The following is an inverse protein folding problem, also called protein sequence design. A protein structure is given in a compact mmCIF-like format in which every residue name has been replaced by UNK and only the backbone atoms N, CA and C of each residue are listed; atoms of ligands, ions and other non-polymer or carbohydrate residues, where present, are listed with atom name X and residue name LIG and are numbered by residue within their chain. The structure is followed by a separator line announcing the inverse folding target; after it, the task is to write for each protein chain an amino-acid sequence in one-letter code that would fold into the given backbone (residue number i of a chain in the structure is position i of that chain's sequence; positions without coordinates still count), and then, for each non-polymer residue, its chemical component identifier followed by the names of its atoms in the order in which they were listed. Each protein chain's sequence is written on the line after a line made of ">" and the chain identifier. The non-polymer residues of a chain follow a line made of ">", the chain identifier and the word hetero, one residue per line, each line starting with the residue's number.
data_IF_724068451489
#
_entry.id   IF_724068451489
#
_cell.length_a   1.000
_cell.length_b   1.000
_cell.length_c   1.000
_cell.angle_alpha   90.00
_cell.angle_beta   90.00
_cell.angle_gamma   90.00
#
_symmetry.space_group_name_H-M   'P 1'
#
loop_
_entity.id
_entity.type
_entity.pdbx_description
1 polymer ?
#
# COMPACT_ATOMS: atom_id res chain seq x y z
N UNK A 1 10.39 8.96 -17.62
CA UNK A 1 9.72 7.59 -16.37
C UNK A 1 9.17 8.27 -15.37
N UNK A 2 10.03 9.06 -14.59
CA UNK A 2 9.26 9.73 -13.45
C UNK A 2 8.28 10.72 -13.81
N UNK A 3 7.87 11.53 -15.19
CA UNK A 3 6.91 12.21 -15.47
C UNK A 3 5.38 11.67 -15.96
N UNK A 4 5.69 10.24 -15.66
CA UNK A 4 4.61 9.46 -15.44
C UNK A 4 3.78 8.86 -14.61
N UNK A 5 4.06 9.25 -13.32
CA UNK A 5 4.14 8.48 -11.79
C UNK A 5 3.60 9.68 -11.11
N UNK A 6 2.64 8.94 -10.06
CA UNK A 6 2.06 10.41 -9.01
C UNK A 6 2.56 9.80 -8.07
N UNK A 7 3.01 10.31 -7.22
CA UNK A 7 3.11 9.95 -5.30
C UNK A 7 1.83 10.14 -4.95
N UNK A 8 1.61 9.58 -4.53
CA UNK A 8 0.12 9.74 -3.16
C UNK A 8 0.30 9.51 -2.12
N UNK A 9 0.54 10.90 -1.45
CA UNK A 9 0.54 10.74 0.30
C UNK A 9 -0.63 10.76 0.96
N UNK A 10 -0.93 9.82 1.52
CA UNK A 10 -2.38 9.26 2.47
C UNK A 10 -2.88 9.00 3.76
N UNK A 11 -3.55 9.72 4.43
CA UNK A 11 -4.06 9.55 5.88
C UNK A 11 -3.65 10.33 6.99
N UNK A 12 -3.04 10.39 7.78
CA UNK A 12 -2.09 11.36 8.97
C UNK A 12 -1.06 11.91 7.59
N UNK A 13 -0.81 12.84 7.11
CA UNK A 13 0.84 13.22 6.81
C UNK A 13 0.92 14.42 7.89
N UNK A 14 2.54 14.36 8.03
CA UNK A 14 3.26 15.03 8.26
C UNK A 14 3.75 16.27 7.82
N UNK A 15 4.09 17.31 8.32
CA UNK A 15 4.76 18.33 8.11
C UNK A 15 6.08 17.93 7.27
N UNK A 16 6.96 17.03 7.85
CA UNK A 16 8.02 16.70 6.83
C UNK A 16 8.07 15.99 6.17
N UNK A 17 6.89 14.81 6.06
CA UNK A 17 7.15 14.64 5.28
C UNK A 17 6.85 15.10 3.57
N UNK A 18 5.84 15.76 3.71
CA UNK A 18 5.42 17.33 2.92
C UNK A 18 6.56 17.55 2.37
N UNK A 19 7.44 18.65 3.74
CA UNK A 19 8.88 19.21 2.96
C UNK A 19 10.32 18.23 2.08
N UNK A 20 9.88 17.09 3.06
CA UNK A 20 10.88 16.02 2.13
C UNK A 20 10.12 15.77 0.64
N UNK A 21 9.15 15.63 0.48
CA UNK A 21 9.04 15.38 -0.70
C UNK A 21 8.94 17.04 -1.87
N UNK A 22 8.51 17.94 -1.51
CA UNK A 22 8.49 19.07 -1.85
C UNK A 22 10.47 19.79 -2.06
N UNK A 23 10.47 19.38 -1.31
CA UNK A 23 12.63 19.60 -1.68
C UNK A 23 12.85 18.59 -2.79
N UNK A 24 12.64 16.86 -2.41
CA UNK A 24 13.46 16.23 -3.44
C UNK A 24 12.55 15.95 -4.59
N UNK A 25 11.77 16.28 -4.57
CA UNK A 25 10.55 15.95 -6.07
C UNK A 25 9.09 17.32 -6.46
N UNK A 26 10.23 18.66 -6.28
CA UNK A 26 9.53 19.42 -7.03
C UNK A 26 8.57 19.65 -7.71
N UNK A 27 9.58 18.98 -8.91
CA UNK A 27 8.78 19.00 -10.77
C UNK A 27 8.20 17.39 -10.40
N UNK A 28 7.47 16.94 -9.51
CA UNK A 28 6.95 15.64 -9.53
C UNK A 28 5.27 15.70 -8.95
N UNK A 29 4.38 15.29 -10.18
CA UNK A 29 3.55 14.84 -9.69
C UNK A 29 2.94 14.35 -8.06
N UNK A 30 2.56 15.30 -7.30
CA UNK A 30 2.15 14.54 -5.60
C UNK A 30 0.93 15.24 -5.27
N UNK A 31 0.19 14.04 -4.93
CA UNK A 31 -1.15 14.18 -4.73
C UNK A 31 -0.91 14.15 -2.91
N UNK A 32 -1.80 15.19 -2.03
CA UNK A 32 -1.41 15.01 -0.56
C UNK A 32 -3.28 14.72 -0.68
N UNK A 33 -3.35 13.88 0.39
CA UNK A 33 -4.94 13.14 0.53
C UNK A 33 -4.54 12.78 2.41
N UNK A 34 -5.43 14.15 2.63
CA UNK A 34 -5.23 14.17 4.32
C UNK A 34 -6.92 14.55 4.69
N UNK A 35 -6.75 15.32 6.14
CA UNK A 35 -7.53 15.62 6.94
C UNK A 35 -7.80 16.90 6.83
N UNK A 36 -8.91 17.13 7.20
CA UNK A 36 -9.30 18.61 7.01
C UNK A 36 -8.62 19.50 8.19
N UNK A 37 -8.56 19.01 9.08
CA UNK A 37 -8.03 19.33 10.91
C UNK A 37 -6.70 19.21 11.03
N UNK A 38 -6.16 18.63 9.74
CA UNK A 38 -4.85 18.94 10.05
C UNK A 38 -4.16 19.99 9.97
N UNK A 39 -3.28 20.44 11.01
CA UNK A 39 -2.52 21.76 10.95
C UNK A 39 -0.77 21.63 10.15
N UNK A 40 -1.67 21.65 8.82
CA UNK A 40 -0.33 21.25 8.03
C UNK A 40 -0.33 23.13 7.22
N UNK A 41 1.11 23.21 6.76
CA UNK A 41 1.28 23.83 5.96
C UNK A 41 1.38 24.18 4.65
N UNK A 42 0.62 24.54 3.73
CA UNK A 42 0.57 24.30 2.50
C UNK A 42 1.12 25.59 1.36
N UNK A 43 1.25 26.29 2.30
CA UNK A 43 1.63 27.46 1.34
C UNK A 43 2.80 27.85 0.76
N UNK A 44 3.44 26.76 1.20
CA UNK A 44 4.98 27.01 -0.29
C UNK A 44 4.93 25.09 -1.09
N UNK A 45 4.23 25.03 -1.07
CA UNK A 45 4.12 23.60 -2.34
C UNK A 45 4.37 24.06 -3.35
N UNK A 46 5.33 23.39 -4.59
CA UNK A 46 5.35 22.87 -5.44
C UNK A 46 4.04 23.30 -6.04
N UNK A 47 3.90 24.08 -7.34
CA UNK A 47 2.98 24.12 -7.96
C UNK A 47 2.28 22.81 -8.78
N UNK A 48 3.42 21.53 -8.75
CA UNK A 48 3.28 19.98 -9.07
C UNK A 48 2.45 19.47 -8.15
N UNK A 49 1.92 19.85 -6.76
CA UNK A 49 1.59 19.25 -5.60
C UNK A 49 -0.10 19.52 -5.63
N UNK A 50 -1.05 18.42 -5.51
CA UNK A 50 -2.14 18.83 -4.97
C UNK A 50 -2.51 18.32 -4.14
N UNK A 51 -3.51 19.19 -3.00
CA UNK A 51 -4.04 18.50 -1.89
C UNK A 51 -5.74 18.22 -1.66
N UNK A 52 -5.79 17.10 -1.67
CA UNK A 52 -6.98 16.67 -0.83
C UNK A 52 -7.51 16.86 0.70
N UNK A 53 -8.18 17.28 0.75
CA UNK A 53 -8.62 17.44 2.11
C UNK A 53 -10.17 17.02 2.51
N UNK A 54 -10.23 16.19 3.04
CA UNK A 54 -11.11 15.19 3.26
C UNK A 54 -11.80 15.44 4.96
N UNK A 55 -12.57 15.18 5.17
CA UNK A 55 -13.58 15.20 6.53
C UNK A 55 -13.32 14.06 7.16
N UNK A 56 -12.47 13.40 8.16
CA UNK A 56 -12.63 12.52 9.19
C UNK A 56 -13.34 12.19 9.59
N UNK A 57 -13.65 10.83 9.48
CA UNK A 57 -15.20 10.11 9.11
C UNK A 57 -15.04 9.89 11.49
N UNK A 58 -16.41 9.47 11.53
CA UNK A 58 -16.53 9.28 13.53
C UNK A 58 -15.85 8.19 13.96
N UNK A 59 -15.90 7.04 12.57
CA UNK A 59 -14.97 5.89 13.07
C UNK A 59 -13.86 5.34 12.06
N UNK A 60 -12.84 4.69 12.37
CA UNK A 60 -11.74 4.58 11.38
C UNK A 60 -12.12 2.90 11.19
N UNK A 61 -13.48 2.34 11.84
CA UNK A 61 -13.32 0.51 11.78
C UNK A 61 -11.95 0.08 12.38
N UNK A 62 -12.01 -1.63 12.13
CA UNK A 62 -11.56 -2.28 12.39
C UNK A 62 -9.60 -1.55 12.00
N UNK A 63 -8.66 -1.45 12.96
CA UNK A 63 -7.52 -0.65 12.49
C UNK A 63 -7.22 0.10 11.41
N UNK A 64 -8.60 1.04 11.63
CA UNK A 64 -7.98 2.48 10.98
C UNK A 64 -8.54 2.34 9.03
N UNK A 65 -9.19 0.95 8.95
CA UNK A 65 -9.22 0.42 7.55
C UNK A 65 -10.19 2.13 6.58
N UNK A 66 -11.02 2.29 6.95
CA UNK A 66 -12.02 3.50 6.48
C UNK A 66 -11.30 4.87 6.46
N UNK A 67 -10.45 4.84 7.61
CA UNK A 67 -9.69 6.17 7.33
C UNK A 67 -8.20 6.13 6.12
N UNK A 68 -7.87 4.59 5.89
CA UNK A 68 -7.28 4.15 4.95
C UNK A 68 -8.23 4.09 3.44
N UNK A 69 -8.96 3.85 3.56
CA UNK A 69 -9.63 3.66 2.12
C UNK A 69 -10.09 4.88 1.70
N UNK A 70 -10.46 5.85 2.66
CA UNK A 70 -11.09 7.27 2.46
C UNK A 70 -10.68 8.03 1.89
N UNK A 71 -9.21 7.78 2.50
CA UNK A 71 -8.04 9.40 2.06
C UNK A 71 -7.40 8.57 0.56
N UNK A 72 -7.49 7.61 0.67
CA UNK A 72 -6.64 6.85 -0.75
C UNK A 72 -7.57 6.61 -1.88
N UNK A 73 -8.95 6.38 -1.95
CA UNK A 73 -10.03 6.59 -2.93
C UNK A 73 -10.39 8.45 -3.40
N UNK A 74 -9.99 8.83 -2.11
CA UNK A 74 -10.19 10.32 -2.87
C UNK A 74 -9.00 10.95 -3.41
N UNK A 75 -7.91 10.22 -2.74
CA UNK A 75 -6.77 11.05 -3.76
C UNK A 75 -6.05 10.43 -4.83
N UNK A 76 -6.69 9.14 -5.06
CA UNK A 76 -6.64 8.25 -6.29
C UNK A 76 -7.60 8.91 -7.27
N UNK A 77 -8.73 9.40 -7.28
CA UNK A 77 -9.42 10.64 -7.89
C UNK A 77 -8.78 11.69 -8.88
N UNK A 78 -7.41 12.34 -8.53
CA UNK A 78 -6.75 13.71 -8.45
C UNK A 78 -5.47 12.76 -9.55
N UNK A 79 -5.31 11.36 -9.30
CA UNK A 79 -4.11 10.96 -10.10
C UNK A 79 -4.29 10.20 -11.84
N UNK A 80 -4.08 11.50 -12.36
CA UNK A 80 -4.29 11.27 -13.81
C UNK A 80 -2.86 10.60 -14.61
N UNK A 81 -1.93 10.42 -13.92
CA UNK A 81 -0.37 9.53 -14.42
C UNK A 81 -0.95 8.13 -14.95
N UNK A 82 -0.09 7.24 -15.69
CA UNK A 82 -0.11 5.82 -16.05
C UNK A 82 -0.04 5.03 -14.51
N UNK A 83 0.97 5.85 -13.28
CA UNK A 83 1.69 5.18 -12.26
C UNK A 83 1.14 5.62 -11.28
N UNK A 84 0.82 4.94 -10.11
CA UNK A 84 0.99 5.93 -8.77
C UNK A 84 1.55 4.99 -7.97
N UNK A 85 2.40 6.27 -6.87
CA UNK A 85 3.19 4.98 -5.64
C UNK A 85 2.56 6.12 -4.60
N UNK A 86 1.45 4.99 -4.05
CA UNK A 86 0.75 5.51 -2.87
C UNK A 86 1.70 5.16 -1.96
N UNK A 87 2.03 6.37 -0.63
CA UNK A 87 2.57 6.07 0.27
C UNK A 87 2.05 6.91 1.80
N UNK A 88 2.39 5.48 2.91
CA UNK A 88 1.81 6.56 4.32
C UNK A 88 1.84 7.93 4.00
N UNK A 89 1.34 8.94 4.78
CA UNK A 89 1.36 10.25 4.87
C UNK A 89 2.36 10.69 6.26
N UNK A 90 3.00 9.36 7.14
CA UNK A 90 3.88 9.31 8.26
C UNK A 90 5.36 9.06 7.90
N UNK A 91 5.10 9.16 6.56
CA UNK A 91 6.56 7.89 6.01
C UNK A 91 7.20 8.47 4.94
N UNK A 92 8.58 8.78 4.44
CA UNK A 92 9.16 9.15 3.27
C UNK A 92 10.24 8.01 2.84
N UNK A 93 9.93 7.74 1.29
CA UNK A 93 11.37 6.91 0.58
C UNK A 93 12.17 8.06 -0.68
N UNK A 94 13.20 7.83 -0.55
CA UNK A 94 13.95 8.56 -1.57
C UNK A 94 14.09 8.50 -2.85
N UNK A 95 14.00 7.20 -3.21
CA UNK A 95 13.95 6.76 -4.44
C UNK A 95 13.15 6.17 -4.94
N UNK A 96 12.20 7.20 -5.47
CA UNK A 96 10.66 7.11 -5.98
C UNK A 96 10.97 6.48 -7.45
N UNK A 97 12.12 6.79 -8.24
CA UNK A 97 12.49 6.34 -9.86
C UNK A 97 13.03 5.12 -9.88
N UNK A 98 13.45 4.29 -8.12
CA UNK A 98 13.82 2.43 -8.64
C UNK A 98 12.10 2.28 -8.26
N UNK A 99 11.27 2.34 -7.70
CA UNK A 99 9.76 2.09 -7.84
C UNK A 99 9.00 2.17 -8.95
N UNK A 100 9.18 3.02 -9.72
CA UNK A 100 9.06 3.46 -10.89
C UNK A 100 9.56 2.53 -11.82
N UNK A 101 10.68 2.52 -11.99
CA UNK A 101 11.39 1.10 -12.52
C UNK A 101 10.53 -0.15 -12.56
N UNK A 102 10.58 -0.30 -10.97
CA UNK A 102 9.91 -1.62 -10.78
C UNK A 102 8.67 -2.18 -11.43
N UNK A 103 8.07 -1.10 -10.99
CA UNK A 103 6.74 -1.19 -11.76
C UNK A 103 6.25 -1.32 -13.57
N UNK A 104 7.10 -0.38 -14.16
CA UNK A 104 7.67 -0.96 -15.73
C UNK A 104 8.17 -2.16 -16.28
N UNK A 105 8.64 -2.81 -14.96
CA UNK A 105 9.17 -3.79 -15.92
C UNK A 105 7.90 -5.36 -15.38
N UNK A 106 7.46 -4.81 -14.21
CA UNK A 106 6.48 -5.55 -13.49
C UNK A 106 4.91 -5.02 -13.74
N UNK A 107 4.53 -4.40 -15.21
CA UNK A 107 2.64 -3.63 -14.81
C UNK A 107 1.65 -3.84 -14.00
N UNK A 108 1.75 -5.29 -14.37
CA UNK A 108 0.82 -6.25 -13.97
C UNK A 108 0.73 -6.73 -12.77
N UNK A 109 1.75 -5.88 -11.69
CA UNK A 109 1.89 -6.98 -10.36
C UNK A 109 1.73 -5.22 -9.27
N UNK A 110 0.69 -5.50 -8.33
CA UNK A 110 0.93 -4.58 -7.21
C UNK A 110 2.43 -4.70 -6.62
N UNK A 111 3.05 -3.72 -6.23
CA UNK A 111 4.64 -3.67 -6.03
C UNK A 111 4.18 -2.93 -4.12
N UNK A 112 5.32 -3.61 -3.42
CA UNK A 112 4.83 -3.30 -2.12
C UNK A 112 6.49 -3.61 -1.06
N UNK A 113 6.61 -2.75 0.14
CA UNK A 113 8.03 -2.71 0.80
C UNK A 113 7.54 -3.92 1.67
N UNK A 114 8.68 -4.74 2.41
CA UNK A 114 8.79 -5.60 3.59
C UNK A 114 7.99 -5.57 4.41
N UNK A 115 7.73 -3.75 4.66
CA UNK A 115 7.66 -3.28 5.87
C UNK A 115 6.92 -3.59 6.56
N UNK A 116 6.54 -4.58 7.93
CA UNK A 116 5.30 -5.25 8.07
C UNK A 116 4.52 -7.15 7.77
N UNK A 117 5.40 -7.00 6.74
CA UNK A 117 4.60 -8.03 5.71
C UNK A 117 4.95 -9.62 6.71
N UNK A 118 4.15 -10.26 6.54
CA UNK A 118 3.76 -11.24 7.21
C UNK A 118 3.93 -12.77 6.18
N UNK A 119 4.49 -13.38 7.61
CA UNK A 119 4.62 -14.76 6.62
C UNK A 119 3.93 -15.47 6.33
N UNK A 120 3.55 -15.92 5.32
CA UNK A 120 2.12 -17.06 4.43
C UNK A 120 1.56 -18.02 5.67
N UNK A 121 2.78 -18.79 6.15
CA UNK A 121 2.08 -19.67 7.66
C UNK A 121 1.53 -19.40 8.41
N UNK A 122 1.80 -17.64 8.68
CA UNK A 122 1.49 -17.10 10.26
C UNK A 122 0.13 -16.18 9.85
N UNK A 123 -0.15 -15.77 8.52
CA UNK A 123 -1.26 -14.67 7.86
C UNK A 123 -0.95 -14.87 6.85
N UNK A 124 -1.81 -15.43 5.82
CA UNK A 124 -2.09 -15.82 4.12
C UNK A 124 -2.60 -14.26 3.86
N UNK A 125 -2.37 -13.73 2.96
CA UNK A 125 -2.41 -13.01 2.27
C UNK A 125 -2.19 -11.08 2.38
N UNK A 126 -1.66 -11.71 3.72
CA UNK A 126 -0.80 -9.90 4.11
C UNK A 126 -0.07 -9.98 3.66
N UNK A 127 -0.12 -8.55 2.79
CA UNK A 127 0.88 -7.50 2.30
C UNK A 127 1.36 -6.42 3.36
N UNK A 128 2.28 -5.50 2.80
CA UNK A 128 2.37 -4.60 3.48
C UNK A 128 1.46 -3.37 2.72
N UNK A 129 1.05 -2.40 3.65
CA UNK A 129 0.65 -1.23 2.89
C UNK A 129 0.68 0.27 3.13
N UNK A 130 2.20 0.47 3.83
CA UNK A 130 2.77 1.24 3.78
C UNK A 130 3.39 1.92 2.81
N UNK A 131 3.60 1.10 1.07
CA UNK A 131 4.00 1.32 0.63
C UNK A 131 3.30 0.63 -0.73
N UNK A 132 2.20 1.07 -1.35
CA UNK A 132 1.21 0.11 -2.36
C UNK A 132 2.02 0.89 -4.10
N UNK A 133 2.20 0.72 -4.72
CA UNK A 133 2.61 1.15 -6.12
C UNK A 133 2.45 -0.03 -6.80
N UNK A 134 1.86 0.58 -8.50
CA UNK A 134 1.86 0.10 -9.54
C UNK A 134 1.04 0.77 -10.87
N UNK A 135 0.25 0.21 -11.40
CA UNK A 135 -0.30 1.10 -12.67
C UNK A 135 -1.50 1.62 -11.99
N UNK A 136 -2.04 2.58 -12.37
CA UNK A 136 -2.97 3.68 -11.51
C UNK A 136 -4.44 2.60 -11.14
N UNK A 137 -4.70 1.91 -12.95
CA UNK A 137 -5.50 0.93 -12.81
C UNK A 137 -6.04 0.09 -11.83
N UNK A 138 -4.58 -0.55 -11.55
CA UNK A 138 -4.95 -1.57 -10.38
C UNK A 138 -4.70 -1.22 -8.71
N UNK A 139 -3.97 0.15 -8.84
CA UNK A 139 -3.91 0.68 -7.73
C UNK A 139 -5.49 1.19 -7.07
N UNK A 140 -5.92 1.35 -8.43
CA UNK A 140 -7.68 2.40 -7.96
C UNK A 140 -8.21 0.75 -8.07
N UNK A 141 -8.19 -0.14 -8.97
CA UNK A 141 -9.27 -1.48 -8.68
C UNK A 141 -8.96 -2.11 -7.30
N UNK A 142 -7.61 -2.42 -6.45
CA UNK A 142 -7.37 -2.63 -5.31
C UNK A 142 -8.58 -2.29 -4.53
N UNK A 143 -8.15 -0.35 -4.47
CA UNK A 143 -8.75 0.18 -3.01
C UNK A 143 -10.13 0.43 -3.58
N UNK A 144 -11.03 0.34 -4.40
CA UNK A 144 -11.82 0.65 -4.94
C UNK A 144 -13.05 -0.67 -4.62
N UNK A 145 -12.61 -1.57 -4.70
CA UNK A 145 -13.10 -3.00 -4.49
C UNK A 145 -12.89 -3.53 -3.38
N UNK A 146 -11.83 -2.90 -2.53
CA UNK A 146 -11.57 -3.38 -0.84
C UNK A 146 -12.84 -2.34 0.04
N UNK A 147 -13.07 -0.82 -0.39
CA UNK A 147 -13.89 0.16 -0.02
C UNK A 147 -15.42 -0.70 -0.25
N UNK A 148 -15.87 -1.29 -1.58
CA UNK A 148 -16.95 -1.89 -1.70
C UNK A 148 -17.13 -2.94 -0.43
N UNK A 149 -16.48 -4.00 -0.77
CA UNK A 149 -16.08 -5.14 0.40
C UNK A 149 -16.62 -4.81 1.89
N UNK A 150 -15.75 -3.90 2.14
CA UNK A 150 -15.83 -3.02 3.65
C UNK A 150 -17.49 -2.46 3.44
N UNK A 151 -17.61 -1.62 2.72
CA UNK A 151 -18.76 -0.75 3.34
C UNK A 151 -19.88 -1.56 3.34
N UNK A 152 -20.12 -3.07 2.50
CA UNK A 152 -21.03 -3.92 2.43
C UNK A 152 -20.49 -5.47 3.39
N UNK A 153 -19.99 -5.07 4.20
CA UNK A 153 -19.40 -6.19 4.41
C UNK A 153 -19.47 -7.97 4.19
N UNK A 154 -18.99 -7.87 2.60
CA UNK A 154 -18.89 -9.04 1.88
C UNK A 154 -17.85 -9.34 2.47
N UNK A 155 -16.41 -9.17 3.06
CA UNK A 155 -15.48 -10.35 3.16
C UNK A 155 -15.28 -11.07 3.98
N UNK A 156 -16.59 -10.85 4.84
CA UNK A 156 -16.84 -12.40 5.46
C UNK A 156 -16.95 -13.22 5.35
N UNK A 157 -17.63 -13.20 4.22
CA UNK A 157 -18.72 -14.62 3.61
C UNK A 157 -17.47 -15.38 2.34
N UNK A 158 -16.20 -14.83 2.40
CA UNK A 158 -15.58 -15.39 1.41
C UNK A 158 -14.30 -16.68 1.68
N UNK A 159 -14.26 -16.38 3.06
CA UNK A 159 -12.89 -16.91 3.64
C UNK A 159 -13.40 -18.23 4.50
N UNK A 160 -13.81 -19.00 4.07
CA UNK A 160 -14.31 -20.80 4.24
C UNK A 160 -14.76 -20.51 5.74
N UNK A 161 -15.92 -20.09 6.50
CA UNK A 161 -16.05 -20.85 7.72
C UNK A 161 -15.42 -20.55 9.02
N UNK A 162 -14.31 -19.73 8.59
CA UNK A 162 -13.49 -18.81 9.99
C UNK A 162 -13.69 -18.59 10.12
N UNK A 163 -14.49 -18.01 11.26
CA UNK A 163 -14.47 -16.76 11.87
C UNK A 163 -13.50 -16.52 12.26
N UNK A 164 -13.05 -15.58 11.12
CA UNK A 164 -11.57 -14.66 11.75
C UNK A 164 -12.40 -13.19 12.06
N UNK A 165 -12.72 -13.34 13.49
CA UNK A 165 -13.37 -11.87 14.11
C UNK A 165 -13.00 -10.75 13.66
N UNK A 166 -11.57 -10.69 13.12
CA UNK A 166 -11.14 -9.40 12.52
C UNK A 166 -9.83 -9.64 11.25
N UNK A 167 -10.26 -9.10 10.21
CA UNK A 167 -9.19 -9.01 9.26
C UNK A 167 -9.05 -7.78 9.17
N UNK A 168 -6.90 -7.78 9.33
CA UNK A 168 -5.88 -7.06 9.11
C UNK A 168 -6.61 -6.19 7.85
N UNK A 169 -6.61 -5.04 8.10
CA UNK A 169 -6.27 -4.05 6.53
C UNK A 169 -5.90 -4.44 5.49
N UNK A 170 -4.50 -5.11 5.59
CA UNK A 170 -3.84 -5.57 4.86
C UNK A 170 -4.11 -6.65 3.80
N UNK A 171 -4.73 -7.65 4.50
CA UNK A 171 -5.06 -8.83 4.20
C UNK A 171 -6.33 -8.54 3.25
N UNK A 172 -7.93 -7.45 3.68
CA UNK A 172 -8.29 -7.17 3.19
C UNK A 172 -8.17 -6.64 1.76
N UNK A 173 -7.27 -5.58 1.39
CA UNK A 173 -6.86 -5.15 0.38
C UNK A 173 -6.95 -6.11 -0.56
N UNK A 174 -5.17 -6.91 -0.42
CA UNK A 174 -5.11 -8.20 -1.01
C UNK A 174 -6.14 -8.91 -1.47
N UNK A 175 -7.20 -9.52 -0.48
CA UNK A 175 -8.24 -10.57 -1.00
C UNK A 175 -8.81 -9.75 -2.47
N UNK A 176 -9.81 -8.61 -1.63
CA UNK A 176 -10.46 -7.72 -2.47
C UNK A 176 -9.95 -7.84 -3.65
N UNK A 177 -8.86 -7.25 -4.13
CA UNK A 177 -7.91 -7.27 -5.60
C UNK A 177 -7.47 -8.20 -6.32
N UNK A 178 -7.09 -9.83 -5.00
CA UNK A 178 -7.47 -10.58 -6.08
C UNK A 178 -8.44 -11.29 -6.50
N UNK A 179 -9.75 -11.59 -5.62
CA UNK A 179 -10.88 -11.87 -6.36
C UNK A 179 -11.20 -10.76 -7.26
N UNK A 180 -11.15 -9.49 -7.79
CA UNK A 180 -11.37 -8.81 -8.75
C UNK A 180 -11.06 -9.20 -9.82
N UNK A 181 -9.18 -8.77 -9.86
CA UNK A 181 -7.93 -8.84 -11.17
C UNK A 181 -8.35 -10.08 -11.22
N UNK A 182 -8.43 -11.65 -10.56
CA UNK A 182 -8.65 -13.34 -11.50
C UNK A 182 -9.73 -13.60 -10.69
N UNK A 183 -11.00 -13.34 -11.15
CA UNK A 183 -12.08 -14.15 -10.83
C UNK A 183 -12.25 -15.63 -11.06
N UNK A 184 -11.51 -15.68 -11.84
CA UNK A 184 -11.84 -17.21 -12.70
C UNK A 184 -11.01 -18.21 -11.96
N UNK A 185 -9.85 -17.53 -11.18
CA UNK A 185 -8.82 -18.10 -10.13
C UNK A 185 -8.84 -18.08 -9.42
N UNK A 186 -9.32 -17.28 -8.53
CA UNK A 186 -9.36 -16.87 -7.04
C UNK A 186 -9.94 -18.01 -6.48
N UNK A 187 -10.86 -19.14 -6.62
CA UNK A 187 -10.71 -20.15 -5.90
C UNK A 187 -10.52 -21.95 -6.28
N UNK A 188 -9.34 -21.05 -7.29
CA UNK A 188 -9.13 -22.81 -7.94
C UNK A 188 -8.02 -22.42 -7.88
N UNK A 189 -7.08 -22.06 -8.16
CA UNK A 189 -5.44 -21.75 -7.44
C UNK A 189 -4.96 -21.74 -6.14
N UNK A 190 -3.63 -21.93 -6.00
CA UNK A 190 -3.62 -21.93 -5.14
C UNK A 190 -2.63 -20.43 -4.31
N UNK A 191 -3.60 -20.07 -3.05
CA UNK A 191 -3.43 -18.44 -3.00
C UNK A 191 -1.87 -17.71 -2.83
N UNK A 192 -0.86 -18.94 -2.77
CA UNK A 192 0.46 -18.75 -2.92
C UNK A 192 0.96 -18.28 -3.92
N UNK A 193 0.90 -19.35 -5.20
CA UNK A 193 0.68 -19.17 -6.63
C UNK A 193 0.05 -17.89 -7.14
N UNK A 194 -1.31 -17.19 -6.22
CA UNK A 194 -1.59 -15.65 -6.42
C UNK A 194 -1.29 -14.80 -6.36
N UNK A 195 -0.55 -14.69 -5.20
CA UNK A 195 0.39 -13.98 -4.14
C UNK A 195 2.06 -13.48 -5.12
N UNK A 196 2.12 -14.71 -5.35
CA UNK A 196 3.75 -14.58 -6.56
C UNK A 196 3.57 -13.73 -7.98
N UNK A 197 2.20 -14.16 -8.40
CA UNK A 197 1.63 -13.64 -9.83
C UNK A 197 1.54 -12.17 -9.58
N UNK A 198 0.82 -11.87 -8.47
CA UNK A 198 0.06 -10.45 -8.87
C UNK A 198 0.76 -9.91 -7.78
N UNK A 199 2.03 -9.63 -7.16
CA UNK A 199 2.61 -9.31 -5.89
C UNK A 199 4.46 -8.95 -6.17
N UNK A 200 4.77 -7.86 -6.06
CA UNK A 200 6.20 -7.86 -6.37
C UNK A 200 6.61 -6.72 -5.11
N UNK A 201 7.63 -7.69 -3.93
CA UNK A 201 8.21 -7.42 -3.06
C UNK A 201 9.36 -6.54 -3.46
N UNK A 202 9.37 -4.92 -2.64
CA UNK A 202 10.46 -4.19 -3.20
C UNK A 202 11.72 -4.65 -2.40
N UNK A 203 12.99 -4.24 -2.75
CA UNK A 203 13.72 -4.37 -1.65
C UNK A 203 14.28 -2.82 -1.06
N UNK A 204 13.60 -2.54 0.01
CA UNK A 204 13.94 -1.55 0.98
C UNK A 204 15.12 -0.96 0.76
N UNK A 205 16.01 -1.64 0.91
CA UNK A 205 17.64 -0.82 0.86
C UNK A 205 17.45 0.12 -0.65
N UNK A 206 16.95 -0.41 -1.59
CA UNK A 206 17.40 0.63 -2.60
C UNK A 206 15.99 1.35 -2.71
N UNK A 207 15.46 1.62 -1.64
CA UNK A 207 14.31 3.12 -0.87
C UNK A 207 15.30 4.34 -0.54
N UNK A 208 16.31 3.42 -0.01
CA UNK A 208 17.30 4.77 0.78
C UNK A 208 17.29 5.96 0.37
N UNK A 209 17.76 7.12 1.51
CA UNK A 209 17.03 6.81 2.68
C UNK A 209 15.54 7.29 2.87
N UNK A 210 15.27 6.52 4.12
CA UNK A 210 13.87 6.40 4.08
C UNK A 210 13.78 6.85 5.29
N UNK A 211 12.50 7.11 6.34
CA UNK A 211 11.57 7.39 7.03
C UNK A 211 10.28 6.24 7.57
N UNK A 212 10.41 5.75 8.32
CA UNK A 212 8.99 4.83 8.85
C UNK A 212 8.82 4.98 9.92
N UNK A 213 7.74 4.70 10.47
CA UNK A 213 6.91 5.46 11.61
C UNK A 213 7.76 4.69 12.75
N UNK A 214 9.20 5.18 13.70
CA UNK A 214 9.96 4.47 14.44
C UNK A 214 9.21 3.42 15.62
N UNK A 215 8.18 4.09 16.04
CA UNK A 215 7.56 2.70 16.84
C UNK A 215 6.83 1.74 16.79
N UNK A 216 6.98 1.32 16.12
CA UNK A 216 6.58 -0.17 15.88
C UNK A 216 7.62 -1.04 15.15
N UNK A 217 9.02 -0.70 15.28
CA UNK A 217 10.04 -1.42 15.18
C UNK A 217 10.78 -1.85 16.32
N UNK A 218 9.85 -1.36 17.76
CA UNK A 218 10.64 -2.37 19.16
C UNK A 218 9.48 -3.53 19.53
N UNK A 219 8.57 -3.73 18.62
CA UNK A 219 8.23 -4.85 19.06
C UNK A 219 8.74 -6.20 18.80
N UNK A 220 8.97 -7.05 19.62
CA UNK A 220 9.78 -8.35 19.25
C UNK A 220 9.08 -8.82 18.20
N UNK A 221 9.78 -9.12 16.77
CA UNK A 221 9.44 -9.71 15.83
C UNK A 221 9.23 -10.91 15.49
N UNK A 222 10.13 -11.67 16.12
CA UNK A 222 10.05 -13.08 15.75
C UNK A 222 8.66 -14.05 16.31
N UNK A 223 8.25 -13.91 17.26
CA UNK A 223 7.66 -14.56 17.97
C UNK A 223 6.16 -14.84 16.75
N UNK A 224 5.85 -13.41 16.23
CA UNK A 224 4.83 -12.65 15.57
C UNK A 224 4.51 -13.21 13.72
N UNK A 225 5.57 -13.61 13.30
CA UNK A 225 5.44 -13.89 12.25
C UNK A 225 6.02 -12.84 11.02
N UNK A 226 6.29 -12.08 11.69
CA UNK A 226 6.93 -11.09 10.87
C UNK A 226 8.60 -11.09 10.32
N UNK A 227 8.65 -10.37 8.80
CA UNK A 227 9.80 -10.61 8.23
C UNK A 227 10.67 -9.94 8.04
N UNK A 228 12.39 -10.06 8.74
CA UNK A 228 12.90 -8.90 9.50
C UNK A 228 13.40 -8.14 8.09
N UNK A 229 12.97 -6.93 7.66
CA UNK A 229 13.29 -5.85 6.83
C UNK A 229 14.42 -5.98 5.57
N UNK A 230 15.59 -6.25 6.22
CA UNK A 230 16.88 -6.62 6.01
C UNK A 230 16.95 -7.26 4.70
N UNK A 231 16.16 -8.56 4.94
CA UNK A 231 16.67 -10.12 4.22
C UNK A 231 16.12 -10.11 3.00
N UNK A 232 14.95 -9.02 2.20
CA UNK A 232 14.23 -9.18 1.45
C UNK A 232 15.12 -8.80 -0.07
N UNK A 233 15.08 -10.07 -1.02
CA UNK A 233 15.14 -10.32 -1.79
C UNK A 233 14.24 -10.68 -3.02
N UNK A 234 13.81 -10.14 -4.48
CA UNK A 234 12.79 -10.67 -5.30
C UNK A 234 12.76 -12.54 -4.92
N UNK A 235 14.10 -12.57 -4.98
CA UNK A 235 14.47 -14.34 -4.80
C UNK A 235 13.91 -15.02 -3.75
N UNK A 236 13.10 -14.36 -2.40
CA UNK A 236 12.62 -14.63 -1.10
C UNK A 236 11.15 -14.51 -1.12
N UNK A 237 10.65 -13.78 -2.39
CA UNK A 237 8.70 -14.05 -2.57
C UNK A 237 9.27 -15.90 -3.20
N UNK A 238 9.93 -16.57 -3.45
CA UNK A 238 9.47 -17.91 -3.87
C UNK A 238 9.73 -18.00 -1.93
N UNK A 239 10.99 -18.27 -1.14
CA UNK A 239 11.48 -18.53 -0.22
C UNK A 239 9.58 -18.02 1.28
N UNK A 240 9.23 -17.32 0.98
CA UNK A 240 7.96 -16.67 1.66
C UNK A 240 6.87 -17.50 1.39
N UNK A 241 6.81 -17.89 0.14
CA UNK A 241 5.84 -18.96 -0.21
C UNK A 241 6.37 -19.93 -1.08
N UNK A 242 6.99 -20.93 -0.80
CA UNK A 242 7.25 -21.68 -0.93
C UNK A 242 6.55 -22.60 -1.44
N UNK A 243 6.31 -23.38 -3.00
CA UNK A 243 5.26 -24.20 -3.60
C UNK A 243 5.63 -25.45 -2.52
N UNK A 244 4.17 -25.93 -2.01
CA UNK A 244 3.67 -27.37 -1.38
C UNK A 244 4.71 -27.93 -2.19
N UNK A 245 5.09 -29.00 -1.11
CA UNK A 245 6.00 -30.29 -1.63
C UNK A 245 4.95 -31.23 -1.84
#
# INVERSE_FOLDING_TARGET
>A
MMKNVTILLQGKVLQETIDFYATHYPNQNVVISTWIDSKLDFSKLPPSFNVILTKLPKSGGHQNIKYQLLSTTNGLRFVTTDYVVKIRGDEYYSNIKHIATEIAMNPNKIHCVPVFFRHWDFMKYHISDHVIAGTTDNVKLMFDKTKFYTDNNLIWNVLEGKKYDYFEPEINLTISYLMAKEPDRWDKVDGRKLMVDNFNILNIKHLEPYKIVANIFKASWEPNGFVPEDNFSISDVNNLYPPKK
#
